data_IF_888681545005
#
_entry.id   IF_888681545005
#
_cell.length_a   1.000
_cell.length_b   1.000
_cell.length_c   1.000
_cell.angle_alpha   90.00
_cell.angle_beta   90.00
_cell.angle_gamma   90.00
#
_symmetry.space_group_name_H-M   'P 1'
#
loop_
_entity.id
_entity.type
_entity.pdbx_description
1 polymer ?
#
# COMPACT_ATOMS: atom_id res chain seq x y z
N UNK A 1 -11.58 12.80 4.27
CA UNK A 1 -12.83 11.33 4.34
C UNK A 1 -11.77 10.47 3.57
N UNK A 2 -12.11 9.47 4.50
CA UNK A 2 -11.45 7.91 3.70
C UNK A 2 -12.48 6.94 3.48
N UNK A 3 -11.89 6.34 2.48
CA UNK A 3 -12.55 5.30 1.53
C UNK A 3 -12.04 3.97 1.54
N UNK A 4 -12.78 2.91 1.85
CA UNK A 4 -12.17 1.67 1.44
C UNK A 4 -13.32 0.74 0.68
N UNK A 5 -13.69 1.70 -0.42
CA UNK A 5 -15.15 0.93 -0.66
C UNK A 5 -14.75 1.40 -2.38
N UNK A 6 -14.96 0.02 -3.34
CA UNK A 6 -14.76 0.72 -4.83
C UNK A 6 -16.08 1.30 -5.16
N UNK A 7 -15.06 2.36 -6.23
CA UNK A 7 -15.89 3.57 -6.34
C UNK A 7 -16.94 3.64 -7.56
N UNK A 8 -17.88 3.81 -7.33
CA UNK A 8 -19.26 4.16 -9.00
C UNK A 8 -18.10 4.42 -10.54
N UNK A 9 -18.17 3.11 -11.10
CA UNK A 9 -17.39 3.56 -12.76
C UNK A 9 -18.53 4.40 -13.22
N UNK A 10 -19.43 5.02 -13.21
CA UNK A 10 -20.08 5.52 -14.20
C UNK A 10 -20.23 7.08 -13.07
N UNK A 11 -19.91 7.11 -12.15
CA UNK A 11 -20.44 8.60 -11.51
C UNK A 11 -19.05 9.24 -11.57
N UNK A 12 -17.69 8.10 -11.03
CA UNK A 12 -16.22 8.84 -10.85
C UNK A 12 -15.30 7.62 -11.60
N UNK A 13 -15.18 7.97 -12.85
CA UNK A 13 -14.41 6.94 -13.76
C UNK A 13 -13.03 7.13 -13.48
N UNK A 14 -12.65 8.01 -12.93
CA UNK A 14 -10.88 8.07 -13.08
C UNK A 14 -10.60 7.68 -11.70
N UNK A 15 -11.14 8.41 -10.65
CA UNK A 15 -11.10 7.48 -9.33
C UNK A 15 -11.20 6.35 -9.08
N UNK A 16 -12.24 5.51 -9.81
CA UNK A 16 -12.44 4.08 -10.28
C UNK A 16 -11.02 3.48 -11.06
N UNK A 17 -10.53 3.84 -12.35
CA UNK A 17 -9.37 3.43 -12.78
C UNK A 17 -7.98 3.24 -11.92
N UNK A 18 -8.06 4.90 -10.89
CA UNK A 18 -6.78 5.32 -9.83
C UNK A 18 -7.21 3.66 -9.28
N UNK A 19 -7.99 4.03 -8.36
CA UNK A 19 -7.97 3.05 -7.33
C UNK A 19 -8.26 1.47 -7.78
N UNK A 20 -8.73 1.00 -8.56
CA UNK A 20 -8.68 -0.08 -9.30
C UNK A 20 -7.26 -0.53 -9.87
N UNK A 21 -6.47 0.25 -10.21
CA UNK A 21 -4.99 0.13 -10.36
C UNK A 21 -4.03 0.11 -8.88
N UNK A 22 -4.08 0.91 -8.10
CA UNK A 22 -3.27 1.00 -7.14
C UNK A 22 -3.71 0.66 -5.68
N UNK A 23 -5.10 1.26 -5.54
CA UNK A 23 -5.74 0.72 -4.41
C UNK A 23 -6.41 -0.75 -3.83
N UNK A 24 -6.57 -1.66 -4.75
CA UNK A 24 -7.10 -3.04 -4.41
C UNK A 24 -5.58 -3.89 -3.95
N UNK A 25 -5.92 -4.78 -3.21
CA UNK A 25 -5.15 -5.89 -2.60
C UNK A 25 -5.07 -6.78 -3.76
N UNK A 26 -4.32 -7.54 -3.92
CA UNK A 26 -4.38 -8.24 -5.24
C UNK A 26 -4.95 -9.75 -4.08
N UNK A 27 -5.83 -10.58 -4.81
CA UNK A 27 -6.06 -11.87 -4.29
C UNK A 27 -5.15 -12.77 -3.87
N UNK A 28 -5.07 -13.09 -2.33
CA UNK A 28 -4.43 -13.80 -1.37
C UNK A 28 -4.86 -14.54 -0.79
N UNK A 29 -4.32 -15.44 0.12
CA UNK A 29 -4.60 -16.61 0.97
C UNK A 29 -5.29 -17.50 0.40
N UNK A 30 -6.04 -18.68 0.49
CA UNK A 30 -6.74 -19.62 0.26
C UNK A 30 -6.82 -19.56 -1.58
N UNK A 31 -6.59 -18.21 -2.17
CA UNK A 31 -7.09 -18.18 -3.44
C UNK A 31 -5.68 -18.10 -4.23
N UNK A 32 -4.52 -17.41 -3.14
CA UNK A 32 -3.37 -17.00 -3.88
C UNK A 32 -2.48 -17.95 -3.09
N UNK A 33 -1.70 -18.62 -2.37
CA UNK A 33 -0.88 -18.65 -1.09
C UNK A 33 0.53 -18.57 -1.41
N UNK A 34 0.87 -18.06 -3.25
CA UNK A 34 2.41 -17.79 -3.50
C UNK A 34 2.71 -16.66 -3.33
N UNK A 35 1.09 -15.61 -3.33
CA UNK A 35 1.33 -13.98 -2.91
C UNK A 35 2.44 -13.55 -2.15
N UNK A 36 3.12 -12.46 -2.39
CA UNK A 36 4.22 -11.75 -2.00
C UNK A 36 3.78 -11.54 -0.35
N UNK A 37 2.62 -11.24 -0.29
CA UNK A 37 1.88 -10.57 1.19
C UNK A 37 1.72 -11.66 2.20
N UNK A 38 2.15 -13.19 1.61
CA UNK A 38 1.73 -14.14 2.60
C UNK A 38 2.64 -14.85 3.02
N UNK A 39 2.39 -15.12 4.55
CA UNK A 39 3.43 -15.74 5.69
C UNK A 39 2.64 -16.72 6.38
N UNK A 40 3.49 -17.73 6.75
CA UNK A 40 2.85 -18.75 7.98
C UNK A 40 1.44 -19.04 7.10
N UNK A 41 1.55 -18.87 5.83
CA UNK A 41 -0.28 -19.47 5.22
C UNK A 41 -1.66 -18.02 5.57
N UNK A 42 -1.07 -17.41 6.11
CA UNK A 42 -1.42 -15.99 6.39
C UNK A 42 -1.21 -14.55 5.44
N UNK A 43 -2.16 -13.89 5.29
CA UNK A 43 -1.44 -12.32 4.64
C UNK A 43 -1.08 -11.75 5.88
N UNK A 44 0.05 -10.74 5.64
CA UNK A 44 0.77 -10.32 6.55
C UNK A 44 0.04 -8.96 6.69
N UNK A 45 -0.93 -8.85 5.59
CA UNK A 45 -1.83 -7.52 5.74
C UNK A 45 -2.71 -7.56 6.09
N UNK A 46 -3.41 -8.94 6.45
CA UNK A 46 -4.11 -9.53 7.19
C UNK A 46 -5.80 -9.11 6.06
N UNK A 47 -5.57 -9.42 4.50
CA UNK A 47 -6.79 -9.58 3.84
C UNK A 47 -7.35 -11.20 3.87
N UNK A 48 -8.39 -11.24 3.50
CA UNK A 48 -9.55 -10.02 3.17
C UNK A 48 -9.82 -9.61 4.56
N UNK A 49 -10.67 -7.93 4.14
CA UNK A 49 -10.82 -7.29 6.06
C UNK A 49 -12.50 -7.69 5.72
N UNK A 50 -12.66 -7.84 6.75
CA UNK A 50 -14.25 -7.70 7.23
C UNK A 50 -14.81 -6.77 6.35
N UNK A 51 -16.13 -7.10 6.08
CA UNK A 51 -17.41 -6.13 5.91
C UNK A 51 -17.59 -5.64 7.05
N UNK A 52 -18.04 -4.51 7.18
CA UNK A 52 -18.60 -3.52 7.74
C UNK A 52 -19.12 -2.10 7.36
N UNK A 53 -20.48 -1.86 7.68
CA UNK A 53 -21.56 -1.18 7.44
C UNK A 53 -21.14 0.49 7.96
N UNK A 54 -20.26 0.92 9.23
CA UNK A 54 -19.74 1.87 9.59
C UNK A 54 -18.30 1.44 9.71
N UNK A 55 -17.74 3.16 9.60
CA UNK A 55 -16.21 3.00 10.46
C UNK A 55 -16.54 3.19 12.13
N UNK A 56 -15.26 1.94 12.24
CA UNK A 56 -15.53 2.19 13.71
C UNK A 56 -13.88 2.11 14.29
N UNK A 57 -13.76 3.13 15.36
CA UNK A 57 -12.37 3.44 15.79
C UNK A 57 -12.49 2.10 16.75
N UNK A 58 -11.03 1.59 17.08
CA UNK A 58 -10.24 0.79 17.44
C UNK A 58 -9.39 0.80 19.06
N UNK A 59 -9.48 0.35 20.08
CA UNK A 59 -8.89 0.48 21.21
C UNK A 59 -7.42 0.34 20.67
N UNK A 60 -6.81 -1.24 19.48
CA UNK A 60 -5.83 -1.72 18.72
C UNK A 60 -4.95 -0.32 18.11
N UNK A 61 -5.56 0.88 17.63
CA UNK A 61 -5.26 2.00 17.32
C UNK A 61 -5.48 2.29 15.86
N UNK A 62 -5.57 1.31 14.76
CA UNK A 62 -6.21 1.12 13.93
C UNK A 62 -8.18 0.78 13.43
N UNK A 63 -8.73 2.40 12.97
CA UNK A 63 -10.23 1.64 12.62
C UNK A 63 -10.07 1.06 11.78
N UNK A 64 -11.42 0.37 11.92
CA UNK A 64 -12.09 -0.46 11.04
C UNK A 64 -12.95 0.34 10.16
N UNK A 65 -12.71 0.56 8.88
CA UNK A 65 -12.78 1.10 7.64
C UNK A 65 -14.37 0.43 7.46
N UNK A 66 -15.53 1.32 7.19
CA UNK A 66 -16.71 1.41 6.02
C UNK A 66 -16.32 0.29 4.47
N UNK A 67 -16.70 -1.17 4.69
CA UNK A 67 -16.56 -1.88 3.61
C UNK A 67 -18.08 -2.14 3.33
N UNK A 68 -18.88 -1.68 2.43
CA UNK A 68 -20.52 -2.22 2.67
C UNK A 68 -19.86 -3.51 1.73
N UNK A 69 -20.83 -4.59 1.65
CA UNK A 69 -21.62 -5.83 0.94
C UNK A 69 -21.85 -4.93 -0.63
N UNK A 70 -22.17 -4.98 -1.73
CA UNK A 70 -22.25 -4.33 -2.97
C UNK A 70 -23.60 -5.60 -3.63
N UNK A 71 -23.79 -5.28 -4.50
CA UNK A 71 -24.91 -6.26 -5.28
C UNK A 71 -24.20 -7.81 -5.84
N UNK A 72 -24.91 -8.57 -6.13
CA UNK A 72 -23.88 -9.94 -6.56
C UNK A 72 -24.05 -9.65 -8.45
N UNK A 73 -22.73 -10.35 -8.06
CA UNK A 73 -21.71 -10.23 -9.73
C UNK A 73 -20.36 -10.83 -9.54
N UNK A 74 -19.71 -10.36 -10.92
CA UNK A 74 -18.40 -10.29 -10.90
C UNK A 74 -17.91 -9.10 -11.51
N UNK A 75 -17.15 -8.53 -10.77
CA UNK A 75 -15.74 -7.58 -11.47
C UNK A 75 -14.80 -7.88 -11.93
N UNK A 76 -14.73 -7.40 -13.08
CA UNK A 76 -13.12 -7.88 -13.55
C UNK A 76 -11.87 -6.78 -13.27
N UNK A 77 -10.95 -6.85 -12.62
CA UNK A 77 -10.10 -5.64 -12.50
C UNK A 77 -8.75 -6.15 -12.89
N UNK A 78 -7.62 -5.56 -13.51
CA UNK A 78 -6.40 -6.37 -14.53
C UNK A 78 -6.58 -7.96 -14.53
N UNK A 79 -7.50 -7.73 -15.31
CA UNK A 79 -7.47 -9.22 -15.31
C UNK A 79 -7.83 -10.59 -14.44
N UNK A 80 -8.12 -10.05 -12.80
CA UNK A 80 -9.04 -10.85 -12.37
C UNK A 80 -9.97 -10.52 -12.36
N UNK A 81 -10.81 -12.06 -11.79
CA UNK A 81 -12.05 -11.77 -11.13
C UNK A 81 -12.12 -12.11 -9.57
N UNK A 82 -12.82 -10.75 -9.49
CA UNK A 82 -13.54 -10.85 -8.06
C UNK A 82 -14.97 -10.65 -7.91
N UNK A 83 -15.42 -11.54 -6.81
CA UNK A 83 -17.06 -11.39 -6.58
C UNK A 83 -17.26 -10.14 -5.99
N UNK A 84 -18.07 -9.66 -6.59
CA UNK A 84 -18.86 -8.34 -6.44
C UNK A 84 -19.27 -7.80 -5.06
N UNK A 85 -19.89 -9.09 -4.75
CA UNK A 85 -20.51 -8.90 -3.20
C UNK A 85 -19.48 -8.33 -1.69
N UNK A 86 -18.22 -8.76 -2.27
CA UNK A 86 -16.91 -9.28 -1.36
C UNK A 86 -15.98 -8.02 -1.63
N UNK A 87 -15.55 -7.87 -3.14
CA UNK A 87 -14.75 -7.02 -3.50
C UNK A 87 -14.28 -5.73 -2.51
N UNK A 88 -15.14 -4.97 -1.89
CA UNK A 88 -14.84 -4.18 -0.72
C UNK A 88 -14.12 -4.72 0.69
N UNK A 89 -13.97 -5.92 0.57
CA UNK A 89 -13.13 -6.88 1.86
C UNK A 89 -11.20 -6.57 1.14
N UNK A 90 -11.05 -6.37 0.21
CA UNK A 90 -9.85 -6.28 -0.95
C UNK A 90 -9.38 -4.94 -1.21
N UNK A 91 -9.89 -4.15 -0.93
CA UNK A 91 -9.71 -2.39 -1.17
C UNK A 91 -8.15 -1.86 0.09
N UNK A 92 -7.53 -1.57 -0.50
CA UNK A 92 -6.61 -0.83 0.46
C UNK A 92 -7.48 0.73 0.99
N UNK A 93 -7.24 0.81 2.03
CA UNK A 93 -8.17 2.69 2.06
C UNK A 93 -7.51 3.88 1.76
N UNK A 94 -7.92 4.23 1.08
CA UNK A 94 -7.84 5.76 -0.01
C UNK A 94 -8.35 6.93 0.78
N UNK A 95 -7.83 8.19 0.21
CA UNK A 95 -8.82 9.10 0.30
C UNK A 95 -9.16 9.42 -1.42
N UNK A 96 -10.49 9.38 -1.39
CA UNK A 96 -10.73 10.14 -2.81
C UNK A 96 -9.87 11.19 -3.91
N UNK A 97 -9.71 12.01 -3.22
CA UNK A 97 -9.10 13.05 -3.35
C UNK A 97 -7.82 13.13 -3.86
N UNK A 98 -7.21 12.97 -2.93
CA UNK A 98 -5.71 12.53 -3.49
C UNK A 98 -5.06 11.42 -4.28
N UNK A 99 -6.12 10.09 -4.09
CA UNK A 99 -5.79 9.76 -4.89
C UNK A 99 -6.18 9.60 -6.05
N UNK A 100 -6.94 10.21 -6.90
CA UNK A 100 -7.24 10.70 -7.90
C UNK A 100 -6.80 12.07 -8.58
N UNK A 101 -6.11 12.65 -7.64
CA UNK A 101 -5.45 13.77 -7.99
C UNK A 101 -3.90 13.43 -8.84
N UNK A 102 -2.98 12.60 -7.52
CA UNK A 102 -1.51 11.83 -7.71
C UNK A 102 -1.80 10.85 -8.69
N UNK A 103 -2.72 10.20 -8.65
CA UNK A 103 -3.07 8.72 -9.53
C UNK A 103 -1.96 7.74 -9.53
N UNK A 104 -1.58 8.17 -8.10
CA UNK A 104 -0.52 6.50 -7.64
C UNK A 104 -1.05 5.97 -6.00
N UNK A 105 -0.27 4.68 -5.65
CA UNK A 105 -0.58 3.97 -4.11
C UNK A 105 -0.27 5.44 -3.20
N UNK A 106 -1.17 5.68 -2.65
CA UNK A 106 -1.25 6.69 -1.33
C UNK A 106 -1.77 5.64 -0.31
N UNK A 107 -1.17 5.61 1.13
CA UNK A 107 -1.42 4.80 1.95
C UNK A 107 -1.97 5.99 3.40
N UNK A 108 -3.04 5.77 3.35
CA UNK A 108 -3.72 6.91 4.25
C UNK A 108 -4.38 6.11 5.47
N UNK A 109 -3.17 6.32 6.30
CA UNK A 109 -3.47 6.05 7.58
C UNK A 109 -4.85 6.31 8.70
N UNK A 110 -5.67 6.67 9.61
CA UNK A 110 -6.39 7.47 10.17
C UNK A 110 -6.22 6.48 12.14
N UNK A 111 -5.73 7.94 12.59
CA UNK A 111 -4.55 7.51 13.63
C UNK A 111 -5.49 7.87 15.43
N UNK A 112 -5.88 6.34 15.96
CA UNK A 112 -6.89 7.34 16.80
C UNK A 112 -6.00 6.91 18.58
N UNK A 113 -4.86 6.54 18.50
CA UNK A 113 -4.14 6.49 19.93
C UNK A 113 -3.06 7.41 19.53
N UNK A 114 -2.06 7.38 20.95
CA UNK A 114 -0.92 7.70 20.91
C UNK A 114 0.52 6.98 19.74
N UNK A 115 0.32 5.43 19.21
CA UNK A 115 1.18 4.74 18.38
C UNK A 115 1.74 5.91 16.95
N UNK A 116 0.51 6.57 16.79
CA UNK A 116 1.08 7.38 15.63
C UNK A 116 2.14 8.34 15.51
N UNK A 117 2.38 8.79 16.96
CA UNK A 117 3.17 9.60 17.33
C UNK A 117 4.48 8.75 17.42
N UNK A 118 4.45 7.63 17.71
CA UNK A 118 5.85 6.50 17.81
C UNK A 118 6.33 6.22 16.26
N UNK A 119 5.26 6.38 15.64
CA UNK A 119 5.32 6.11 13.70
C UNK A 119 6.13 7.25 13.02
N UNK A 120 5.51 8.51 13.08
CA UNK A 120 5.95 9.48 12.93
C UNK A 120 7.53 9.90 13.35
N UNK A 121 7.58 9.81 14.61
CA UNK A 121 9.23 9.91 15.06
C UNK A 121 9.84 8.92 14.17
N UNK A 122 9.63 7.51 14.02
CA UNK A 122 10.16 6.42 13.15
C UNK A 122 10.74 6.84 11.84
N UNK A 123 9.32 7.77 11.08
CA UNK A 123 9.93 7.89 10.25
C UNK A 123 11.01 9.04 9.97
N UNK A 124 10.83 10.63 10.73
CA UNK A 124 11.42 11.37 10.98
C UNK A 124 12.82 10.92 11.27
N UNK A 125 13.13 10.06 11.78
CA UNK A 125 14.51 9.67 12.38
C UNK A 125 15.31 8.37 11.85
N UNK A 126 14.40 7.69 10.66
CA UNK A 126 15.11 6.69 9.66
C UNK A 126 15.95 7.06 9.23
N UNK A 127 16.51 8.35 8.86
CA UNK A 127 17.37 9.30 8.50
C UNK A 127 16.95 8.98 6.83
N UNK A 128 17.47 9.78 5.93
CA UNK A 128 17.39 10.29 4.78
C UNK A 128 18.02 8.28 3.80
N UNK A 129 17.15 8.23 2.63
CA UNK A 129 17.38 7.01 2.19
C UNK A 129 19.05 7.03 1.23
N UNK A 130 20.04 6.21 2.00
CA UNK A 130 21.33 6.15 1.60
C UNK A 130 21.40 5.70 -0.16
N UNK A 131 21.84 6.20 -0.84
CA UNK A 131 22.64 5.80 -1.80
C UNK A 131 24.17 5.70 -2.36
N UNK A 132 24.68 4.09 -2.42
CA UNK A 132 26.23 4.59 -2.35
C UNK A 132 26.14 4.00 -3.46
N UNK A 133 26.62 5.00 -4.50
CA UNK A 133 27.66 5.48 -5.53
C UNK A 133 29.24 4.79 -5.48
N UNK A 134 29.32 3.97 -6.13
CA UNK A 134 31.09 3.05 -5.91
C UNK A 134 31.15 3.67 -7.49
N UNK A 135 32.16 4.56 -7.39
CA UNK A 135 32.99 5.26 -8.61
C UNK A 135 34.69 3.92 -8.94
N UNK A 136 34.75 3.46 -9.64
CA UNK A 136 35.65 2.97 -10.11
C UNK A 136 36.80 3.51 -11.09
N UNK A 137 37.46 4.45 -10.88
CA UNK A 137 38.54 4.78 -11.72
C UNK A 137 39.53 3.98 -12.25
N UNK A 138 38.77 2.97 -13.61
CA UNK A 138 39.60 2.70 -14.62
C UNK A 138 40.80 3.11 -15.14
N UNK A 139 42.04 2.82 -14.64
CA UNK A 139 43.13 2.78 -15.15
C UNK A 139 43.51 2.25 -15.93
N UNK A 140 44.32 2.41 -17.20
CA UNK A 140 45.13 1.55 -17.67
C UNK A 140 46.02 1.22 -17.03
N UNK A 141 46.68 -0.19 -16.92
CA UNK A 141 47.82 -0.50 -16.02
C UNK A 141 48.87 0.12 -15.11
N UNK A 142 48.74 -0.88 -13.99
CA UNK A 142 49.75 -0.47 -13.19
C UNK A 142 50.26 -0.14 -12.27
N UNK A 143 49.46 0.24 -11.11
CA UNK A 143 50.39 -0.56 -9.72
C UNK A 143 49.35 -0.07 -8.74
N UNK A 144 49.57 -0.62 -7.66
CA UNK A 144 48.97 -0.82 -5.86
C UNK A 144 47.83 -0.17 -5.86
N UNK A 145 46.72 -0.41 -5.38
CA UNK A 145 45.59 0.62 -4.73
C UNK A 145 45.61 0.46 -3.56
N UNK A 146 45.80 1.47 -2.89
CA UNK A 146 45.46 2.33 -1.31
C UNK A 146 43.68 2.45 -1.72
N UNK A 147 42.56 1.98 -0.98
CA UNK A 147 41.62 1.94 -0.74
C UNK A 147 40.99 3.37 0.21
N UNK A 148 41.01 4.61 -0.35
CA UNK A 148 40.46 6.01 0.62
C UNK A 148 39.03 5.76 1.01
N UNK A 149 38.66 6.18 1.90
CA UNK A 149 36.98 6.33 2.16
C UNK A 149 36.54 7.41 1.40
N UNK A 150 35.42 6.62 0.76
CA UNK A 150 34.34 7.10 0.10
C UNK A 150 33.43 8.33 0.56
N UNK A 151 33.54 9.34 -0.03
CA UNK A 151 32.47 10.19 0.21
C UNK A 151 30.95 10.05 0.34
N UNK A 152 30.40 10.57 1.29
CA UNK A 152 28.65 9.69 1.27
C UNK A 152 27.96 10.88 1.35
N UNK A 153 27.50 11.04 -0.43
CA UNK A 153 26.24 12.28 -0.82
C UNK A 153 25.17 11.80 0.08
N UNK A 154 24.87 12.85 1.00
CA UNK A 154 23.11 13.19 1.47
C UNK A 154 22.68 13.80 0.04
N UNK A 155 21.30 12.53 -0.39
CA UNK A 155 19.76 13.30 -0.93
C UNK A 155 19.50 13.77 0.09
#
# INVERSE_FOLDING_TARGET
>A
MVSAELPDKEKNPKLYETVTTCMIHGLCGAAHLNAVCMKDGKCTKGFPKPLSEVTKGNVAGYPVYRRRRREAGVVLINGKEYDSETINQWMVPYNPYLSQEYNCHINVEVCTAITPVKYLYKYVYKGSDKAVITVEAVREEGNQTQIEPNETLRI
#
